data_IF_547936343114
#
_entry.id   IF_547936343114
#
_cell.length_a   1.000
_cell.length_b   1.000
_cell.length_c   1.000
_cell.angle_alpha   90.00
_cell.angle_beta   90.00
_cell.angle_gamma   90.00
#
_symmetry.space_group_name_H-M   'P 1'
#
loop_
_entity.id
_entity.type
_entity.pdbx_description
1 polymer ?
#
# COMPACT_ATOMS: atom_id res chain seq x y z
N UNK A 1 16.34 -13.45 32.42
CA UNK A 1 14.71 -13.63 32.57
C UNK A 1 14.30 -14.06 30.90
N UNK A 2 13.69 -15.19 31.34
CA UNK A 2 13.74 -16.40 30.52
C UNK A 2 13.62 -16.26 29.19
N UNK A 3 13.60 -16.65 27.98
CA UNK A 3 13.47 -15.95 26.39
C UNK A 3 12.26 -16.81 26.27
N UNK A 4 12.01 -18.10 26.66
CA UNK A 4 11.03 -19.31 26.77
C UNK A 4 9.43 -18.52 27.16
N UNK A 5 9.95 -17.85 27.82
CA UNK A 5 8.53 -17.11 29.01
C UNK A 5 7.78 -16.06 28.51
N UNK A 6 8.73 -15.01 27.16
CA UNK A 6 8.15 -13.81 26.43
C UNK A 6 7.88 -14.25 25.23
N UNK A 7 8.43 -15.69 24.15
CA UNK A 7 7.75 -15.85 23.25
C UNK A 7 6.82 -16.53 23.53
N UNK A 8 5.72 -17.10 24.75
CA UNK A 8 5.09 -17.35 25.35
C UNK A 8 3.69 -16.37 25.51
N UNK A 9 4.22 -15.31 25.90
CA UNK A 9 3.27 -14.13 26.07
C UNK A 9 2.75 -13.51 24.58
N UNK A 10 4.24 -13.36 23.78
CA UNK A 10 4.05 -12.67 22.37
C UNK A 10 2.73 -13.79 21.58
N UNK A 11 3.06 -15.23 21.69
CA UNK A 11 1.79 -16.11 21.25
C UNK A 11 1.17 -15.97 21.84
N UNK A 12 0.64 -15.76 22.72
CA UNK A 12 -0.90 -15.22 23.72
C UNK A 12 -1.26 -13.80 23.28
N UNK A 13 -0.01 -12.71 22.96
CA UNK A 13 -0.74 -11.41 22.58
C UNK A 13 -1.47 -11.73 20.80
N UNK A 14 -0.55 -12.50 20.22
CA UNK A 14 -0.37 -12.32 18.77
C UNK A 14 -2.06 -13.17 18.15
N UNK A 15 -1.91 -15.02 19.42
CA UNK A 15 -3.21 -15.04 18.99
C UNK A 15 -4.81 -14.86 19.83
N UNK A 16 -4.27 -13.84 20.45
CA UNK A 16 -5.57 -13.49 20.99
C UNK A 16 -6.11 -12.20 20.49
N UNK A 17 -4.97 -11.46 20.18
CA UNK A 17 -5.47 -9.79 19.77
C UNK A 17 -5.23 -9.88 17.94
N UNK A 18 -4.70 -10.71 17.64
CA UNK A 18 -4.25 -10.44 15.93
C UNK A 18 -4.80 -12.12 14.82
N UNK A 19 -4.50 -12.80 15.85
CA UNK A 19 -4.91 -14.23 15.06
C UNK A 19 -6.21 -15.01 15.76
N UNK A 20 -7.02 -14.63 16.36
CA UNK A 20 -8.20 -14.64 16.51
C UNK A 20 -8.60 -14.80 14.91
N UNK A 21 -9.50 -16.35 14.30
CA UNK A 21 -9.83 -16.67 13.19
C UNK A 21 -11.47 -15.58 13.18
N UNK A 22 -11.16 -14.30 12.21
CA UNK A 22 -11.69 -13.56 11.82
C UNK A 22 -12.74 -13.88 10.95
N UNK A 23 -13.97 -13.17 11.97
CA UNK A 23 -15.52 -13.89 11.11
C UNK A 23 -15.04 -13.22 10.09
N UNK A 24 -16.08 -13.97 8.78
CA UNK A 24 -16.13 -13.74 7.39
C UNK A 24 -16.04 -12.34 6.95
N UNK A 25 -15.30 -11.82 6.76
CA UNK A 25 -15.98 -10.01 6.07
C UNK A 25 -17.00 -9.81 5.72
N UNK A 26 -17.35 -8.62 5.97
CA UNK A 26 -18.95 -8.19 5.94
C UNK A 26 -18.99 -7.73 4.91
N UNK A 27 -20.32 -7.89 4.52
CA UNK A 27 -20.87 -8.03 2.75
C UNK A 27 -19.59 -6.68 2.77
N UNK A 28 -19.29 -6.21 1.56
CA UNK A 28 -18.81 -5.09 1.16
C UNK A 28 -19.74 -3.95 1.00
N UNK A 29 -20.89 -4.56 0.00
CA UNK A 29 -21.49 -2.91 0.23
C UNK A 29 -22.54 -3.02 1.10
N UNK A 30 -22.80 -3.68 2.18
CA UNK A 30 -23.45 -2.92 3.61
C UNK A 30 -22.47 -2.45 4.59
N UNK A 31 -20.96 -3.25 4.26
CA UNK A 31 -20.36 -1.75 4.73
C UNK A 31 -20.16 -0.61 4.42
N UNK A 32 -19.83 -0.34 2.86
CA UNK A 32 -19.93 0.87 2.37
C UNK A 32 -21.31 1.81 2.78
N UNK A 33 -22.23 0.94 3.00
CA UNK A 33 -23.60 1.78 3.75
C UNK A 33 -23.44 2.42 5.33
N UNK A 34 -22.68 1.34 5.86
CA UNK A 34 -22.42 1.64 7.49
C UNK A 34 -21.88 3.29 7.36
N UNK A 35 -20.49 2.96 6.73
CA UNK A 35 -19.38 4.69 6.41
C UNK A 35 -20.48 5.31 6.12
N UNK A 36 -20.92 5.23 5.26
CA UNK A 36 -21.52 5.89 4.36
C UNK A 36 -23.02 6.78 4.87
N UNK A 37 -23.28 6.37 5.95
CA UNK A 37 -24.30 6.47 7.22
C UNK A 37 -23.94 7.59 8.09
N UNK A 38 -22.27 7.41 8.03
CA UNK A 38 -21.42 8.13 9.21
C UNK A 38 -20.67 9.71 8.05
N UNK A 39 -21.09 9.19 6.75
CA UNK A 39 -20.34 10.26 6.08
C UNK A 39 -19.72 11.78 6.94
N UNK A 40 -20.34 12.58 7.42
CA UNK A 40 -20.25 13.78 7.89
C UNK A 40 -19.44 13.68 9.49
N UNK A 41 -19.26 12.49 9.68
CA UNK A 41 -17.89 12.58 11.18
C UNK A 41 -16.91 12.58 10.32
N UNK A 42 -16.84 11.51 9.26
CA UNK A 42 -15.46 11.69 8.23
C UNK A 42 -15.11 12.77 7.13
N UNK A 43 -16.06 13.52 7.30
CA UNK A 43 -15.76 15.04 5.86
C UNK A 43 -16.10 14.46 4.86
N UNK A 44 -16.67 13.23 4.68
CA UNK A 44 -16.64 12.34 2.94
C UNK A 44 -18.10 13.48 2.78
N UNK A 45 -17.66 14.25 1.62
CA UNK A 45 -18.81 14.95 0.50
C UNK A 45 -19.09 14.07 -0.47
N UNK A 46 -18.35 13.08 -1.19
CA UNK A 46 -18.75 12.38 -2.32
C UNK A 46 -17.95 11.32 -2.61
N UNK A 47 -18.71 10.19 -2.88
CA UNK A 47 -18.20 9.24 -3.45
C UNK A 47 -19.00 8.92 -4.98
N UNK A 48 -17.87 8.69 -6.12
CA UNK A 48 -18.26 8.94 -7.23
C UNK A 48 -17.66 7.75 -8.00
N UNK A 49 -18.14 7.50 -9.21
CA UNK A 49 -17.20 6.50 -9.96
C UNK A 49 -16.71 7.28 -10.85
N UNK A 50 -15.34 7.12 -11.40
CA UNK A 50 -14.72 7.81 -12.84
C UNK A 50 -14.21 6.87 -13.58
N UNK A 51 -14.77 5.18 -13.67
CA UNK A 51 -14.71 4.11 -14.16
C UNK A 51 -14.90 4.40 -16.18
N UNK A 52 -15.87 5.28 -15.82
CA UNK A 52 -16.29 5.93 -17.42
C UNK A 52 -15.49 6.89 -18.11
N UNK A 53 -14.57 7.26 -17.47
CA UNK A 53 -13.18 8.64 -18.00
C UNK A 53 -12.15 7.44 -18.84
N UNK A 54 -12.44 6.01 -18.32
CA UNK A 54 -11.86 5.25 -19.55
C UNK A 54 -12.33 3.94 -20.01
N UNK A 55 -11.60 3.33 -20.67
CA UNK A 55 -12.52 2.18 -21.96
C UNK A 55 -12.24 0.64 -21.00
N UNK A 56 -11.22 0.86 -20.45
CA UNK A 56 -10.89 -0.49 -19.88
C UNK A 56 -11.92 -1.58 -18.83
N UNK A 57 -12.92 -0.49 -18.47
CA UNK A 57 -14.28 -1.10 -17.70
C UNK A 57 -13.60 -1.76 -16.33
N UNK A 58 -12.66 -1.69 -15.75
CA UNK A 58 -12.43 -1.38 -14.33
C UNK A 58 -13.01 -0.72 -13.64
N UNK A 59 -13.97 -0.99 -12.56
CA UNK A 59 -14.08 -0.21 -11.88
C UNK A 59 -13.39 0.37 -10.60
N UNK A 60 -13.31 1.57 -10.79
CA UNK A 60 -12.28 2.85 -9.71
C UNK A 60 -13.56 4.09 -9.48
N UNK A 61 -12.81 3.99 -8.45
CA UNK A 61 -13.91 5.11 -7.65
C UNK A 61 -13.30 6.55 -6.87
N UNK A 62 -13.83 7.42 -6.86
CA UNK A 62 -13.31 8.61 -5.96
C UNK A 62 -13.84 9.12 -4.84
N UNK A 63 -12.95 8.87 -3.77
CA UNK A 63 -13.96 9.61 -2.29
C UNK A 63 -13.32 11.37 -2.06
N UNK A 64 -14.15 12.23 -1.71
CA UNK A 64 -13.90 13.39 -2.06
C UNK A 64 -14.09 13.90 0.20
N UNK A 65 -13.07 14.53 0.39
CA UNK A 65 -12.74 15.22 1.93
C UNK A 65 -12.22 16.60 1.46
N UNK A 66 -13.13 17.40 1.28
CA UNK A 66 -11.94 18.60 0.83
C UNK A 66 -11.24 19.29 2.24
N UNK A 67 -11.60 18.90 3.33
CA UNK A 67 -10.80 19.70 4.66
C UNK A 67 -9.49 18.48 5.27
N UNK A 68 -9.44 17.29 4.55
CA UNK A 68 -8.09 16.84 4.17
C UNK A 68 -7.14 17.31 4.87
N UNK A 69 -6.19 16.85 5.83
CA UNK A 69 -4.50 17.45 5.97
C UNK A 69 -3.51 16.64 5.13
N UNK A 70 -4.04 15.69 3.84
CA UNK A 70 -3.18 15.40 3.05
C UNK A 70 -3.83 15.57 1.68
N UNK A 71 -3.86 14.34 0.93
CA UNK A 71 -4.65 14.34 -0.43
C UNK A 71 -6.18 14.52 -0.15
N UNK A 72 -7.08 15.44 -1.03
CA UNK A 72 -8.31 16.07 -0.37
C UNK A 72 -9.15 14.60 -1.49
N UNK A 73 -8.65 13.70 -2.23
CA UNK A 73 -9.28 12.96 -2.95
C UNK A 73 -8.59 11.53 -2.91
N UNK A 74 -8.92 10.53 -2.17
CA UNK A 74 -8.67 9.06 -2.10
C UNK A 74 -9.66 8.36 -3.59
N UNK A 75 -8.81 7.64 -3.56
CA UNK A 75 -9.26 7.00 -4.46
C UNK A 75 -9.41 5.45 -4.46
N UNK A 76 -10.37 4.62 -5.36
CA UNK A 76 -10.86 3.07 -4.87
C UNK A 76 -10.82 2.28 -6.07
N UNK A 77 -10.43 0.89 -6.18
CA UNK A 77 -10.59 -0.03 -6.97
C UNK A 77 -11.02 -1.26 -6.83
N UNK A 78 -11.47 -2.30 -7.81
CA UNK A 78 -11.65 -3.29 -7.26
C UNK A 78 -12.53 -3.85 -8.90
N UNK A 79 -12.71 -5.30 -8.49
CA UNK A 79 -13.14 -5.97 -9.68
C UNK A 79 -15.05 -5.29 -9.36
N UNK A 80 -15.76 -5.28 -8.85
CA UNK A 80 -17.17 -4.76 -8.27
C UNK A 80 -16.96 -3.52 -7.89
N UNK A 81 -18.35 -2.82 -7.95
CA UNK A 81 -18.50 -1.20 -7.42
C UNK A 81 -17.94 -1.32 -6.22
N UNK A 82 -18.70 -2.29 -5.20
CA UNK A 82 -18.63 -2.55 -3.97
C UNK A 82 -17.42 -2.56 -3.36
N UNK A 83 -16.82 -3.20 -4.37
CA UNK A 83 -15.20 -3.47 -3.46
C UNK A 83 -14.26 -2.19 -4.41
N UNK A 84 -14.68 -1.56 -5.29
CA UNK A 84 -14.08 -0.51 -5.52
C UNK A 84 -14.38 0.58 -4.48
N UNK A 85 -16.02 0.57 -4.32
CA UNK A 85 -16.23 1.67 -2.87
C UNK A 85 -15.71 1.25 -1.32
N UNK A 86 -15.67 0.54 -1.49
CA UNK A 86 -14.67 0.09 0.08
C UNK A 86 -13.64 0.43 0.15
N UNK A 87 -12.83 0.16 -0.97
CA UNK A 87 -11.39 0.45 -1.16
C UNK A 87 -11.30 1.45 -1.11
N UNK A 88 -11.96 2.32 -1.71
CA UNK A 88 -12.02 4.09 -1.55
C UNK A 88 -12.03 5.05 -0.37
N UNK A 89 -13.13 4.48 0.20
CA UNK A 89 -13.68 4.95 1.68
C UNK A 89 -12.14 4.69 2.63
N UNK A 90 -11.82 3.71 2.55
CA UNK A 90 -10.85 2.67 3.46
C UNK A 90 -9.68 3.39 3.35
N UNK A 91 -9.19 3.55 2.48
CA UNK A 91 -7.92 4.78 1.64
C UNK A 91 -8.23 6.21 2.90
N UNK A 92 -9.48 6.90 2.27
CA UNK A 92 -10.14 7.83 2.35
C UNK A 92 -9.76 8.21 3.98
N UNK A 93 -9.98 7.22 4.71
CA UNK A 93 -10.36 6.64 6.15
C UNK A 93 -8.86 6.70 7.54
N UNK A 94 -8.10 5.70 6.28
CA UNK A 94 -6.83 5.59 6.59
C UNK A 94 -6.32 7.17 6.88
N UNK A 95 -6.40 8.45 5.92
CA UNK A 95 -5.70 9.57 6.37
C UNK A 95 -6.51 10.50 7.22
N UNK A 96 -8.24 10.20 7.57
CA UNK A 96 -8.71 10.26 8.69
C UNK A 96 -8.27 10.62 9.82
N UNK A 97 -7.98 9.07 10.07
CA UNK A 97 -7.26 8.79 11.56
C UNK A 97 -6.06 9.08 11.90
N UNK A 98 -4.67 9.10 10.76
CA UNK A 98 -3.56 9.50 10.66
C UNK A 98 -3.28 11.22 11.11
N UNK A 99 -4.40 12.18 10.23
CA UNK A 99 -4.27 13.45 10.26
C UNK A 99 -4.87 14.07 11.41
N UNK A 100 -5.75 12.85 12.96
CA UNK A 100 -6.25 13.30 14.02
C UNK A 100 -6.01 12.36 15.33
N UNK A 101 -4.21 12.30 15.38
CA UNK A 101 -3.70 11.86 16.31
C UNK A 101 -4.11 12.84 17.72
N UNK A 102 -4.48 12.21 18.84
CA UNK A 102 -5.07 12.93 20.30
C UNK A 102 -3.70 13.31 20.85
N UNK A 103 -3.27 14.70 21.07
CA UNK A 103 -2.16 15.10 22.05
C UNK A 103 -1.67 14.52 23.05
N UNK A 104 -2.35 13.84 23.89
CA UNK A 104 -2.21 13.03 24.44
C UNK A 104 -1.37 11.27 24.78
N UNK A 105 -1.77 11.31 23.49
CA UNK A 105 -0.80 9.96 22.94
C UNK A 105 0.70 10.29 22.25
N UNK A 106 1.15 11.57 22.54
CA UNK A 106 1.90 12.25 21.84
C UNK A 106 3.01 12.64 23.20
N UNK A 107 4.39 12.40 22.93
CA UNK A 107 5.76 13.22 24.09
C UNK A 107 6.50 13.30 23.29
N UNK A 108 7.71 14.41 23.81
CA UNK A 108 8.78 14.42 23.14
C UNK A 108 9.83 14.28 23.71
N UNK A 109 10.92 13.49 23.15
CA UNK A 109 12.44 13.19 23.37
C UNK A 109 13.27 13.32 22.58
N UNK A 110 14.25 13.55 22.95
CA UNK A 110 15.63 13.17 21.86
C UNK A 110 16.52 12.27 21.20
N UNK A 111 16.60 11.72 19.95
CA UNK A 111 16.35 10.54 19.36
C UNK A 111 17.26 9.98 20.11
N UNK A 112 18.36 10.24 20.53
CA UNK A 112 19.23 9.12 21.79
C UNK A 112 18.53 8.67 23.12
N UNK A 113 17.56 9.55 23.89
CA UNK A 113 17.07 9.00 24.86
C UNK A 113 16.01 8.00 24.71
N UNK A 114 15.79 7.78 23.30
CA UNK A 114 14.64 6.75 23.15
C UNK A 114 15.79 5.19 22.41
N UNK A 115 15.41 4.37 23.48
CA UNK A 115 16.35 3.05 23.51
C UNK A 115 16.00 2.18 22.66
N UNK A 116 14.85 1.92 22.18
CA UNK A 116 14.30 0.84 20.90
C UNK A 116 13.67 0.94 19.97
N UNK A 117 14.03 0.52 18.75
CA UNK A 117 13.54 1.14 17.65
C UNK A 117 14.68 0.78 16.21
N UNK A 118 15.48 0.68 16.58
CA UNK A 118 16.80 1.03 15.64
C UNK A 118 16.57 1.75 14.79
N UNK A 119 16.08 3.53 14.97
CA UNK A 119 16.43 4.42 14.48
C UNK A 119 17.50 4.89 13.41
N UNK A 120 18.97 4.14 13.69
CA UNK A 120 19.85 4.36 13.23
C UNK A 120 19.96 4.81 11.95
N UNK A 121 18.78 4.32 10.88
CA UNK A 121 18.72 5.10 9.61
C UNK A 121 18.14 6.26 9.24
N UNK A 122 17.53 6.91 10.60
CA UNK A 122 17.68 8.37 10.29
C UNK A 122 18.68 9.30 10.55
N UNK A 123 19.73 9.00 10.13
CA UNK A 123 20.96 9.46 10.42
C UNK A 123 22.08 9.35 11.34
N UNK A 124 23.19 9.79 11.48
CA UNK A 124 24.05 9.39 12.12
C UNK A 124 24.16 10.78 12.39
N UNK A 125 24.45 11.50 13.93
CA UNK A 125 24.49 12.79 14.25
C UNK A 125 23.05 13.43 15.04
N UNK A 126 22.42 12.90 14.64
CA UNK A 126 20.86 13.62 15.06
C UNK A 126 20.49 13.62 16.52
N UNK A 127 21.34 12.47 17.26
CA UNK A 127 21.25 12.43 18.72
C UNK A 127 20.35 13.27 19.46
N UNK A 128 20.84 14.57 19.84
CA UNK A 128 20.18 15.87 20.00
C UNK A 128 19.05 15.97 20.00
N UNK A 129 18.77 15.83 18.78
CA UNK A 129 17.37 16.23 17.88
C UNK A 129 15.90 15.84 18.76
N UNK A 130 15.15 17.02 18.97
CA UNK A 130 14.13 16.71 19.59
C UNK A 130 12.75 16.44 19.03
N UNK A 131 12.11 15.44 19.17
CA UNK A 131 11.44 14.96 17.99
C UNK A 131 9.90 14.92 19.32
N UNK A 132 8.63 14.83 18.33
CA UNK A 132 7.72 13.95 18.72
C UNK A 132 7.49 12.66 18.48
N UNK A 133 6.78 11.65 19.23
CA UNK A 133 7.15 10.44 19.62
C UNK A 133 5.41 9.59 19.89
N UNK A 134 4.90 8.97 19.73
CA UNK A 134 4.14 7.61 19.89
C UNK A 134 4.13 6.55 19.79
N UNK A 135 4.01 5.77 21.59
CA UNK A 135 3.96 4.54 21.33
C UNK A 135 3.10 3.63 21.08
N UNK A 136 3.55 2.70 20.20
CA UNK A 136 3.27 1.39 19.40
C UNK A 136 3.35 0.32 19.84
N UNK A 137 3.17 -0.75 19.82
CA UNK A 137 3.46 -2.52 20.01
C UNK A 137 4.47 -2.95 19.09
N UNK A 138 5.67 -3.17 19.11
CA UNK A 138 6.57 -3.60 18.31
C UNK A 138 5.77 -5.62 18.18
N UNK A 139 5.88 -5.53 17.13
CA UNK A 139 4.64 -7.08 16.24
C UNK A 139 5.79 -8.18 16.45
N UNK A 140 7.47 -7.95 16.67
CA UNK A 140 8.17 -8.76 17.17
C UNK A 140 8.53 -9.29 18.60
N UNK A 141 8.50 -8.43 18.77
CA UNK A 141 8.87 -8.65 20.87
C UNK A 141 7.61 -8.43 21.54
N UNK A 142 6.83 -7.94 21.04
CA UNK A 142 5.44 -8.03 21.79
C UNK A 142 5.22 -6.67 22.97
N UNK A 143 6.32 -5.25 22.79
CA UNK A 143 6.87 -4.86 23.59
C UNK A 143 6.27 -3.43 23.22
N UNK A 144 6.24 -2.09 24.06
CA UNK A 144 5.73 -1.22 23.68
C UNK A 144 7.24 -0.81 22.93
N UNK A 145 7.04 -0.19 21.67
CA UNK A 145 8.11 0.75 21.15
C UNK A 145 7.63 2.28 20.87
N UNK A 146 8.43 3.14 20.54
CA UNK A 146 8.37 4.47 20.76
C UNK A 146 8.93 4.99 19.16
N UNK A 147 7.89 5.54 18.32
CA UNK A 147 7.91 5.52 17.13
C UNK A 147 7.74 7.49 16.77
N UNK A 148 8.73 7.55 15.72
CA UNK A 148 8.60 8.80 15.12
C UNK A 148 7.40 9.52 14.95
N UNK A 149 6.46 10.50 15.29
CA UNK A 149 5.54 11.26 15.28
C UNK A 149 5.05 11.19 13.21
N UNK A 150 6.33 11.72 13.38
CA UNK A 150 6.74 11.82 11.63
C UNK A 150 6.50 10.84 10.55
N UNK A 151 6.83 9.07 10.53
CA UNK A 151 6.36 8.59 10.43
C UNK A 151 5.35 7.57 10.66
N UNK A 152 4.03 8.44 11.26
CA UNK A 152 3.19 7.66 11.74
C UNK A 152 1.55 8.78 11.46
N UNK A 153 1.53 10.08 11.63
CA UNK A 153 0.64 10.78 10.98
C UNK A 153 0.95 11.44 9.50
N UNK A 154 0.16 11.71 9.00
CA UNK A 154 -0.20 12.28 7.72
C UNK A 154 -0.58 13.52 7.28
N UNK A 155 -0.25 14.57 8.50
CA UNK A 155 -0.81 15.95 8.30
C UNK A 155 0.23 16.44 7.75
N UNK A 156 -0.03 16.46 6.10
CA UNK A 156 0.86 17.30 5.18
C UNK A 156 0.67 18.78 5.38
N UNK A 157 0.75 19.73 6.39
CA UNK A 157 0.39 20.99 6.33
C UNK A 157 1.75 22.25 6.18
N UNK A 158 1.83 23.12 5.57
CA UNK A 158 2.57 23.53 5.99
C UNK A 158 2.31 25.38 6.40
N UNK A 159 3.04 25.69 7.83
CA UNK A 159 4.72 24.92 7.63
C UNK A 159 4.34 23.42 8.47
N UNK A 160 4.76 22.64 8.41
CA UNK A 160 5.11 21.33 8.56
C UNK A 160 5.36 21.20 10.24
N UNK A 161 5.07 20.36 10.98
CA UNK A 161 5.09 20.29 12.78
C UNK A 161 6.48 19.31 12.89
N UNK A 162 6.84 18.69 11.57
CA UNK A 162 7.93 17.76 11.65
C UNK A 162 8.93 18.02 10.53
N UNK A 163 10.13 17.88 11.63
CA UNK A 163 11.68 18.33 10.77
C UNK A 163 11.50 17.86 9.08
N UNK A 164 12.27 18.41 8.32
CA UNK A 164 12.36 18.44 6.65
C UNK A 164 13.28 17.02 6.74
N UNK A 165 13.92 16.73 7.12
CA UNK A 165 14.85 15.69 7.33
C UNK A 165 14.54 14.10 6.98
N UNK A 166 13.22 13.95 7.57
CA UNK A 166 12.41 13.14 7.84
C UNK A 166 11.59 12.48 6.24
N UNK A 167 11.92 12.12 5.78
CA UNK A 167 10.69 11.17 4.69
C UNK A 167 9.29 11.12 5.11
N UNK A 168 8.39 11.41 5.14
CA UNK A 168 7.15 11.59 5.16
C UNK A 168 6.35 11.15 4.21
N UNK A 169 5.59 9.88 4.23
CA UNK A 169 4.73 8.61 3.46
C UNK A 169 3.87 8.26 4.35
N UNK A 170 2.59 7.54 3.22
CA UNK A 170 1.53 6.84 3.68
C UNK A 170 2.46 4.97 3.63
N UNK A 171 3.23 4.80 3.48
CA UNK A 171 3.58 3.56 2.94
C UNK A 171 3.06 2.77 4.49
N UNK A 172 2.45 1.67 4.67
CA UNK A 172 2.18 0.60 5.66
C UNK A 172 1.05 1.57 6.78
N UNK A 173 -0.07 2.67 6.43
CA UNK A 173 -0.87 3.33 6.82
C UNK A 173 -2.00 2.21 6.49
N UNK A 174 -3.21 1.52 6.96
CA UNK A 174 -3.84 0.87 6.50
C UNK A 174 -5.26 0.94 7.46
N UNK A 175 -6.29 0.67 6.39
CA UNK A 175 -7.72 0.52 7.29
C UNK A 175 -8.00 -1.30 6.77
N UNK A 176 -9.23 -1.67 7.39
CA UNK A 176 -9.86 -2.74 7.59
C UNK A 176 -11.23 -2.98 8.12
N UNK A 177 -11.86 -3.85 8.11
CA UNK A 177 -13.17 -4.41 8.31
C UNK A 177 -12.38 -5.36 9.99
N UNK A 178 -11.79 -5.54 9.72
CA UNK A 178 -11.08 -6.17 11.68
C UNK A 178 -9.62 -5.61 11.73
N UNK A 179 -9.48 -5.62 12.75
CA UNK A 179 -7.83 -5.18 13.18
C UNK A 179 -6.53 -6.00 12.80
N UNK A 180 -6.93 -7.40 12.37
CA UNK A 180 -5.88 -8.60 12.40
C UNK A 180 -5.82 -8.00 10.62
N UNK A 181 -7.08 -7.88 9.68
CA UNK A 181 -6.61 -7.50 8.46
C UNK A 181 -6.28 -6.32 7.81
N UNK A 182 -6.52 -4.98 8.94
CA UNK A 182 -5.60 -3.96 8.92
C UNK A 182 -4.14 -3.87 9.27
N UNK A 183 -3.72 -4.44 10.21
CA UNK A 183 -2.57 -4.89 10.49
C UNK A 183 -1.63 -5.95 9.25
N UNK A 184 -2.65 -7.08 8.42
CA UNK A 184 -2.25 -7.59 7.62
C UNK A 184 -1.47 -6.64 6.50
N UNK A 185 -2.74 -5.85 6.05
CA UNK A 185 -2.64 -4.95 4.61
C UNK A 185 -1.33 -4.20 4.88
N UNK A 186 -1.06 -3.69 6.25
CA UNK A 186 0.04 -2.77 6.17
C UNK A 186 1.60 -3.52 6.26
N UNK A 187 1.24 -4.67 6.85
CA UNK A 187 2.55 -5.47 6.35
C UNK A 187 3.01 -5.43 4.87
N UNK A 188 1.98 -5.98 4.61
CA UNK A 188 1.63 -6.33 2.97
C UNK A 188 2.71 -4.77 1.99
N UNK A 189 1.96 -3.77 2.45
CA UNK A 189 2.03 -2.94 1.59
C UNK A 189 3.66 -2.23 1.99
N UNK A 190 4.39 -2.61 3.55
CA UNK A 190 5.49 -2.18 3.56
C UNK A 190 6.78 -3.28 2.91
N UNK A 191 5.83 -4.47 3.25
CA UNK A 191 6.68 -5.69 1.99
C UNK A 191 6.79 -5.05 0.67
N UNK A 192 5.59 -5.03 -0.12
CA UNK A 192 5.72 -4.15 -1.38
C UNK A 192 6.60 -2.95 -2.01
N UNK A 193 6.34 -2.18 -0.94
CA UNK A 193 7.55 -0.96 -0.92
C UNK A 193 8.82 -0.83 -0.88
N UNK A 194 9.39 -1.93 -0.14
CA UNK A 194 10.64 -2.15 0.26
C UNK A 194 10.97 -3.17 -0.90
N UNK A 195 10.54 -3.85 -1.28
CA UNK A 195 10.77 -4.97 -2.81
C UNK A 195 11.21 -3.76 -4.21
N UNK A 196 10.30 -2.72 -3.95
CA UNK A 196 10.10 -2.00 -5.09
C UNK A 196 11.34 -0.81 -4.90
N UNK A 197 11.76 -0.63 -3.63
CA UNK A 197 13.52 -0.05 -3.82
C UNK A 197 14.05 -0.62 -3.82
N UNK A 198 14.29 -2.47 -3.70
CA UNK A 198 14.96 -3.39 -3.81
C UNK A 198 15.46 -3.27 -5.21
N UNK A 199 14.05 -3.20 -6.17
CA UNK A 199 13.75 -3.85 -7.75
C UNK A 199 14.48 -2.31 -8.53
N UNK A 200 14.38 -0.85 -7.71
CA UNK A 200 14.50 0.10 -8.25
C UNK A 200 16.57 0.43 -8.33
N UNK A 201 16.72 -0.42 -6.99
CA UNK A 201 18.63 -0.70 -6.69
C UNK A 201 18.98 -1.88 -7.82
N UNK A 202 18.34 -2.62 -8.56
CA UNK A 202 18.92 -3.98 -9.28
C UNK A 202 19.09 -4.01 -10.71
N UNK A 203 20.07 -3.96 -11.22
CA UNK A 203 20.55 -3.68 -12.64
C UNK A 203 19.98 -4.59 -13.50
N UNK A 204 19.62 -4.05 -14.82
CA UNK A 204 18.19 -4.93 -15.13
C UNK A 204 17.58 -5.71 -15.18
N UNK A 205 16.59 -5.08 -13.85
CA UNK A 205 15.17 -5.27 -13.53
C UNK A 205 14.28 -5.86 -14.50
N UNK A 206 14.25 -4.86 -14.94
CA UNK A 206 13.19 -5.16 -16.01
C UNK A 206 13.19 -5.95 -17.75
N UNK A 207 14.25 -6.13 -18.13
CA UNK A 207 15.09 -7.32 -18.82
C UNK A 207 15.31 -8.30 -18.22
N UNK A 208 15.30 -8.91 -16.77
CA UNK A 208 15.46 -10.02 -16.34
C UNK A 208 14.20 -10.65 -15.69
N UNK A 209 13.31 -9.73 -15.36
CA UNK A 209 12.16 -10.64 -14.05
C UNK A 209 10.86 -10.21 -14.75
N UNK A 210 10.48 -10.27 -16.13
CA UNK A 210 9.36 -10.03 -17.01
C UNK A 210 8.76 -11.50 -16.95
N UNK A 211 7.24 -11.42 -17.05
CA UNK A 211 6.83 -12.36 -16.69
C UNK A 211 5.54 -12.23 -18.15
N UNK A 212 5.42 -13.23 -19.00
CA UNK A 212 4.99 -13.23 -20.01
C UNK A 212 3.54 -13.39 -19.32
N UNK A 213 2.83 -12.17 -19.99
CA UNK A 213 1.93 -11.47 -19.56
C UNK A 213 0.16 -12.64 -20.43
N UNK A 214 0.57 -13.41 -21.55
CA UNK A 214 -0.02 -14.42 -22.14
C UNK A 214 -0.43 -15.94 -21.41
N UNK A 215 0.80 -15.69 -20.23
CA UNK A 215 0.19 -16.97 -20.04
C UNK A 215 -0.43 -16.55 -18.47
N UNK A 216 -1.11 -15.53 -18.31
CA UNK A 216 -1.75 -14.93 -17.21
C UNK A 216 -3.70 -15.78 -17.27
N UNK A 217 -3.29 -16.87 -17.01
CA UNK A 217 -5.11 -17.30 -17.79
C UNK A 217 -6.05 -17.55 -17.09
N UNK A 218 -5.87 -17.68 -15.70
CA UNK A 218 -6.95 -18.10 -14.53
C UNK A 218 -6.80 -17.19 -13.52
N UNK A 219 -7.87 -16.90 -12.65
CA UNK A 219 -8.05 -16.39 -11.86
C UNK A 219 -8.29 -15.04 -12.08
N UNK A 220 -8.46 -14.07 -11.12
CA UNK A 220 -8.73 -12.82 -10.55
C UNK A 220 -7.79 -11.89 -11.95
N UNK A 221 -6.44 -12.47 -11.92
CA UNK A 221 -5.22 -11.49 -12.41
C UNK A 221 -5.95 -11.90 -14.15
N UNK A 222 -6.31 -13.13 -14.60
CA UNK A 222 -6.56 -13.41 -15.82
C UNK A 222 -7.89 -13.00 -16.59
N UNK A 223 -8.39 -12.90 -15.30
CA UNK A 223 -9.88 -11.84 -15.78
C UNK A 223 -9.20 -10.74 -16.17
N UNK A 224 -8.59 -9.99 -15.46
CA UNK A 224 -8.43 -8.60 -15.46
C UNK A 224 -7.14 -8.45 -16.95
N UNK A 225 -6.29 -9.37 -16.59
CA UNK A 225 -5.59 -9.28 -18.46
C UNK A 225 -6.45 -9.37 -19.74
N UNK A 226 -7.59 -10.36 -19.55
CA UNK A 226 -8.12 -10.33 -20.85
C UNK A 226 -9.04 -9.26 -20.97
N UNK A 227 -9.92 -8.35 -19.92
CA UNK A 227 -10.52 -7.30 -20.28
C UNK A 227 -9.46 -6.14 -20.41
N UNK A 228 -8.68 -6.19 -20.43
CA UNK A 228 -7.16 -4.71 -20.90
C UNK A 228 -6.88 -5.20 -22.35
N UNK A 229 -6.54 -6.56 -22.33
CA UNK A 229 -6.43 -6.97 -23.93
C UNK A 229 -7.67 -6.37 -24.79
N UNK A 230 -8.80 -7.21 -24.38
CA UNK A 230 -10.30 -6.74 -25.10
C UNK A 230 -10.34 -5.00 -25.46
N UNK A 231 -9.98 -4.24 -24.17
CA UNK A 231 -10.40 -2.93 -24.74
C UNK A 231 -8.93 -2.37 -25.56
N UNK A 232 -8.21 -3.12 -25.70
CA UNK A 232 -7.01 -2.51 -26.36
C UNK A 232 -5.66 -2.07 -25.83
N UNK A 233 -5.36 -2.83 -24.54
CA UNK A 233 -4.32 -2.47 -23.54
C UNK A 233 -3.30 -3.56 -23.83
N UNK A 234 -2.21 -3.04 -23.61
CA UNK A 234 -0.67 -3.80 -23.47
C UNK A 234 -0.41 -4.08 -21.99
N UNK A 235 0.14 -4.96 -21.71
CA UNK A 235 0.62 -5.12 -19.88
C UNK A 235 1.89 -5.76 -20.14
N UNK A 236 2.53 -5.29 -19.43
CA UNK A 236 3.98 -5.66 -18.56
C UNK A 236 4.04 -6.20 -16.99
N UNK A 237 4.33 -7.37 -17.01
CA UNK A 237 3.93 -7.59 -15.55
C UNK A 237 5.69 -8.34 -15.29
N UNK A 238 6.28 -7.37 -14.28
CA UNK A 238 7.51 -8.44 -13.27
C UNK A 238 7.50 -8.60 -11.94
N UNK A 239 7.98 -9.90 -11.83
CA UNK A 239 7.66 -10.72 -10.58
C UNK A 239 9.14 -10.29 -9.52
N UNK A 240 8.83 -9.36 -8.89
CA UNK A 240 10.32 -8.49 -7.80
C UNK A 240 10.81 -9.83 -6.85
N UNK A 241 12.17 -10.30 -7.15
CA UNK A 241 12.20 -11.38 -6.27
C UNK A 241 12.05 -10.51 -5.01
N UNK A 242 12.22 -11.32 -3.68
CA UNK A 242 12.36 -11.37 -2.71
C UNK A 242 12.84 -12.35 -1.84
N UNK A 243 13.46 -12.06 -0.63
CA UNK A 243 13.48 -13.08 0.56
C UNK A 243 12.91 -13.77 0.86
N UNK A 244 12.13 -13.30 1.30
CA UNK A 244 10.66 -13.82 1.42
C UNK A 244 9.79 -14.88 0.83
N UNK A 245 8.81 -16.18 0.73
CA UNK A 245 7.66 -16.33 0.02
C UNK A 245 6.59 -15.82 -0.57
N UNK A 246 6.26 -14.45 0.38
CA UNK A 246 5.06 -13.83 -0.26
C UNK A 246 5.41 -13.47 -1.49
N UNK A 247 4.96 -13.48 -2.77
CA UNK A 247 4.83 -12.73 -4.69
C UNK A 247 4.85 -10.72 -4.22
N UNK A 248 5.65 -10.85 -4.93
CA UNK A 248 5.65 -9.01 -5.20
C UNK A 248 5.62 -8.99 -6.82
N UNK A 249 4.54 -8.44 -7.40
CA UNK A 249 4.06 -7.92 -8.86
C UNK A 249 4.51 -6.36 -9.24
N UNK A 250 5.02 -6.30 -9.79
CA UNK A 250 5.12 -4.29 -10.19
C UNK A 250 4.62 -5.06 -11.91
N UNK A 251 3.38 -4.32 -12.32
CA UNK A 251 2.78 -3.64 -13.47
C UNK A 251 2.58 -2.77 -14.17
N UNK A 252 3.08 -2.65 -15.30
CA UNK A 252 2.35 -1.15 -16.36
C UNK A 252 1.33 -1.62 -17.32
N UNK A 253 0.40 -0.82 -17.59
CA UNK A 253 -0.94 -0.73 -18.46
C UNK A 253 -0.67 0.31 -19.28
N UNK A 254 -0.64 0.38 -20.53
CA UNK A 254 -0.55 1.40 -21.24
C UNK A 254 -1.79 0.66 -22.72
N UNK A 255 -2.85 1.89 -23.89
CA UNK A 255 -2.75 1.54 -24.95
C UNK A 255 -1.87 0.46 -26.05
N UNK A 256 -2.33 0.08 -26.51
CA UNK A 256 -1.51 -0.86 -27.40
C UNK A 256 -1.41 0.28 -29.12
N UNK A 257 -0.70 -0.05 -29.52
CA UNK A 257 -0.70 0.61 -31.23
C UNK A 257 -1.90 0.88 -31.77
N UNK A 258 -2.86 -0.15 -31.66
CA UNK A 258 -4.76 0.13 -32.48
C UNK A 258 -5.30 1.15 -31.82
N UNK A 259 -4.50 1.86 -30.56
CA UNK A 259 -5.86 3.31 -30.33
C UNK A 259 -4.75 4.51 -30.23
N UNK A 260 -5.40 5.61 -30.31
CA UNK A 260 -4.79 6.59 -29.94
C UNK A 260 -4.21 6.61 -28.30
N UNK A 261 -3.14 6.72 -27.78
CA UNK A 261 -2.44 7.23 -26.51
C UNK A 261 -3.83 8.58 -25.99
N UNK A 262 -4.37 8.23 -24.95
CA UNK A 262 -4.74 8.68 -24.07
C UNK A 262 -4.48 9.31 -22.85
N UNK A 263 -3.51 8.49 -22.02
CA UNK A 263 -2.74 8.73 -21.23
C UNK A 263 -1.70 8.82 -21.21
N UNK A 264 -0.68 9.73 -20.28
CA UNK A 264 0.54 10.47 -21.16
C UNK A 264 1.76 9.50 -21.00
N UNK A 265 2.01 8.14 -20.15
CA UNK A 265 3.09 7.12 -20.02
C UNK A 265 2.25 6.13 -19.26
N UNK A 266 2.64 4.82 -19.86
CA UNK A 266 2.17 3.80 -19.09
C UNK A 266 1.97 3.67 -17.46
N UNK A 267 0.72 3.57 -17.17
CA UNK A 267 0.82 3.73 -15.68
C UNK A 267 1.10 2.65 -14.78
N UNK A 268 1.47 2.78 -13.53
CA UNK A 268 2.29 1.40 -13.02
C UNK A 268 1.18 1.14 -11.54
N UNK A 269 1.48 -0.15 -11.07
CA UNK A 269 0.45 -0.53 -9.83
C UNK A 269 1.69 -1.63 -9.63
N UNK A 270 1.28 -1.78 -7.84
CA UNK A 270 2.21 -3.12 -7.14
C UNK A 270 1.30 -3.76 -6.52
N UNK A 271 1.87 -5.13 -6.00
CA UNK A 271 0.63 -5.49 -5.34
C UNK A 271 1.85 -7.01 -4.31
N UNK A 272 1.50 -7.05 -3.07
CA UNK A 272 1.80 -7.81 -2.19
C UNK A 272 0.72 -8.93 -2.01
N UNK A 273 0.85 -9.96 -1.65
CA UNK A 273 -0.56 -10.86 -0.86
C UNK A 273 0.72 -11.99 -0.59
N UNK A 274 -0.47 -13.10 0.12
CA UNK A 274 0.07 -14.45 0.50
C UNK A 274 -0.04 -15.52 -0.57
N UNK A 275 -0.95 -15.12 -2.18
CA UNK A 275 -0.78 -15.81 -3.12
C UNK A 275 -0.40 -15.19 -4.65
N UNK A 276 0.16 -15.94 -5.48
CA UNK A 276 0.29 -14.97 -6.93
C UNK A 276 -0.88 -14.51 -7.46
N UNK A 277 -2.39 -14.97 -7.45
CA UNK A 277 -3.36 -14.32 -7.97
C UNK A 277 -3.72 -13.48 -8.00
N UNK A 278 -3.77 -12.98 -6.09
CA UNK A 278 -3.82 -12.05 -5.57
C UNK A 278 -3.30 -11.42 -5.44
N UNK A 279 -1.87 -11.45 -5.08
CA UNK A 279 -0.76 -10.27 -5.42
C UNK A 279 -0.82 -9.07 -7.06
N UNK A 280 -0.50 -10.23 -7.83
CA UNK A 280 -0.86 -9.89 -9.21
C UNK A 280 -2.21 -9.01 -9.65
N UNK A 281 -3.59 -9.86 -8.95
CA UNK A 281 -4.57 -9.14 -9.07
C UNK A 281 -4.76 -7.47 -8.62
N UNK A 282 -3.91 -7.42 -7.04
CA UNK A 282 -3.39 -6.18 -6.93
C UNK A 282 -3.12 -5.21 -7.15
N UNK A 283 -1.67 -5.26 -8.08
CA UNK A 283 -0.84 -4.58 -9.04
C UNK A 283 -1.49 -4.26 -10.64
N UNK A 284 -2.82 -5.07 -11.30
CA UNK A 284 -2.98 -4.63 -11.41
C UNK A 284 -4.51 -3.70 -11.90
N UNK A 285 -5.52 -4.30 -10.74
CA UNK A 285 -6.28 -3.02 -10.37
C UNK A 285 -5.25 -1.40 -10.02
N UNK A 286 -4.20 -1.39 -9.12
CA UNK A 286 -3.86 -0.38 -9.06
C UNK A 286 -2.95 0.21 -10.20
N UNK A 287 -2.64 -0.43 -11.31
CA UNK A 287 -2.31 0.17 -12.61
C UNK A 287 -3.43 0.45 -13.22
N UNK A 288 -4.80 0.17 -13.03
CA UNK A 288 -5.53 0.62 -13.51
C UNK A 288 -6.45 1.88 -12.96
N UNK A 289 -6.33 1.53 -11.65
CA UNK A 289 -6.56 3.32 -10.44
C UNK A 289 -5.49 4.40 -10.81
N UNK A 290 -4.24 4.34 -10.74
CA UNK A 290 -3.22 5.72 -11.04
C UNK A 290 -3.54 5.76 -12.66
N UNK A 291 -3.68 5.15 -14.03
CA UNK A 291 -4.12 5.68 -14.76
C UNK A 291 -5.14 6.65 -14.71
N UNK A 292 -6.71 5.92 -14.20
CA UNK A 292 -7.62 6.72 -14.14
C UNK A 292 -7.37 8.01 -13.30
N UNK A 293 -6.35 7.72 -12.34
CA UNK A 293 -6.10 9.12 -11.53
C UNK A 293 -5.73 10.10 -12.26
N UNK A 294 -4.70 9.96 -13.74
CA UNK A 294 -3.86 10.55 -14.24
C UNK A 294 -5.19 11.16 -14.97
N UNK A 295 -6.05 10.35 -15.60
CA UNK A 295 -6.99 10.95 -16.36
C UNK A 295 -8.48 12.17 -15.83
N UNK A 296 -8.56 11.94 -14.73
CA UNK A 296 -9.36 12.43 -13.71
C UNK A 296 -8.80 13.48 -13.20
N UNK A 297 -7.37 14.33 -13.63
CA UNK A 297 -6.89 15.10 -12.90
C UNK A 297 -7.19 15.71 -11.66
N UNK A 298 -7.84 15.12 -11.03
CA UNK A 298 -8.44 15.51 -10.06
C UNK A 298 -7.76 15.52 -8.61
N UNK A 299 -6.45 15.37 -8.38
CA UNK A 299 -5.57 14.68 -7.84
C UNK A 299 -4.53 15.80 -7.36
N UNK A 300 -4.37 16.80 -6.17
CA UNK A 300 -3.73 17.75 -5.98
C UNK A 300 -2.04 17.04 -5.83
N UNK A 301 -1.43 16.04 -5.76
CA UNK A 301 -0.35 15.72 -5.63
C UNK A 301 0.43 15.17 -7.26
N UNK A 302 -0.48 14.88 -8.12
CA UNK A 302 -0.19 14.53 -9.59
C UNK A 302 0.14 15.78 -10.39
N UNK A 303 1.77 15.95 -10.74
CA UNK A 303 2.78 17.19 -10.82
C UNK A 303 2.41 17.69 -12.27
N UNK A 304 2.45 18.66 -13.31
CA UNK A 304 2.56 18.98 -14.49
C UNK A 304 2.86 18.02 -15.42
N UNK A 305 4.30 17.93 -15.39
CA UNK A 305 5.22 17.68 -15.98
C UNK A 305 4.84 15.80 -16.17
N UNK A 306 3.92 15.08 -15.56
CA UNK A 306 3.25 13.88 -16.01
C UNK A 306 2.41 14.27 -16.94
N UNK A 307 1.93 15.47 -17.39
CA UNK A 307 0.83 15.98 -18.59
C UNK A 307 1.75 15.82 -19.70
N UNK A 308 3.28 16.04 -19.76
CA UNK A 308 3.84 16.03 -21.00
C UNK A 308 3.33 14.93 -21.62
N UNK A 309 4.00 15.51 -23.41
CA UNK A 309 3.51 14.91 -24.34
C UNK A 309 4.49 13.94 -25.20
N UNK A 310 4.43 12.26 -24.59
CA UNK A 310 5.30 11.81 -24.93
C UNK A 310 5.69 11.66 -26.50
N UNK A 311 6.69 11.06 -26.88
CA UNK A 311 6.69 11.34 -28.40
C UNK A 311 6.68 9.82 -28.93
N UNK A 312 6.24 9.72 -30.12
CA UNK A 312 5.93 8.17 -30.90
C UNK A 312 6.68 7.64 -30.59
N UNK A 313 7.98 8.16 -30.50
CA UNK A 313 9.29 6.87 -30.43
C UNK A 313 8.96 6.08 -29.10
N UNK A 314 8.92 7.33 -27.77
CA UNK A 314 8.77 6.49 -26.57
C UNK A 314 8.01 5.47 -26.49
N UNK A 315 6.91 5.91 -26.81
CA UNK A 315 5.48 5.05 -26.73
C UNK A 315 5.72 4.06 -27.78
N UNK A 316 5.96 3.91 -28.51
CA UNK A 316 6.72 2.63 -29.09
C UNK A 316 7.55 1.29 -28.56
N UNK A 317 8.74 2.50 -28.24
CA UNK A 317 9.35 1.85 -27.22
C UNK A 317 8.82 1.27 -25.80
N UNK A 318 8.19 1.68 -24.77
CA UNK A 318 7.17 0.97 -24.03
C UNK A 318 6.24 0.40 -24.23
N UNK A 319 5.67 0.03 -25.51
CA UNK A 319 5.16 -1.14 -25.92
C UNK A 319 6.05 -1.92 -26.53
N UNK A 320 7.08 -2.08 -27.24
CA UNK A 320 7.89 -2.64 -27.04
C UNK A 320 8.61 -4.13 -25.92
N UNK A 321 8.85 -3.04 -25.00
CA UNK A 321 9.06 -3.39 -23.75
C UNK A 321 8.04 -4.48 -22.62
N UNK A 322 6.84 -3.57 -22.81
CA UNK A 322 5.42 -4.63 -21.87
C UNK A 322 5.09 -5.65 -22.47
N UNK A 323 5.41 -5.60 -24.21
CA UNK A 323 4.91 -7.46 -25.13
C UNK A 323 6.13 -8.24 -25.34
N UNK A 324 7.36 -8.01 -24.58
CA UNK A 324 8.56 -8.22 -25.17
C UNK A 324 8.19 -9.73 -24.15
N UNK A 325 7.76 -10.11 -22.97
CA UNK A 325 7.43 -11.41 -22.98
C UNK A 325 8.46 -11.87 -22.14
N UNK A 326 8.31 -12.70 -20.76
CA UNK A 326 9.44 -12.97 -20.10
C UNK A 326 9.36 -14.87 -19.66
N UNK A 327 9.74 -15.16 -18.50
CA UNK A 327 9.13 -16.34 -18.18
C UNK A 327 7.45 -16.82 -18.09
N UNK A 328 6.81 -17.81 -17.68
CA UNK A 328 5.61 -17.79 -17.62
C UNK A 328 5.20 -17.48 -16.35
N UNK A 329 3.71 -17.40 -16.45
CA UNK A 329 3.50 -17.04 -15.01
C UNK A 329 3.23 -18.13 -14.21
N UNK A 330 3.58 -18.74 -13.30
CA UNK A 330 3.17 -20.06 -12.68
C UNK A 330 2.01 -19.49 -11.72
N UNK A 331 1.15 -20.02 -11.47
CA UNK A 331 0.27 -20.33 -10.37
C UNK A 331 0.24 -21.20 -10.22
N UNK A 332 0.94 -21.28 -8.61
CA UNK A 332 1.23 -22.47 -8.24
C UNK A 332 -0.58 -22.65 -7.45
N UNK A 333 -1.27 -23.80 -8.39
CA UNK A 333 -2.45 -23.81 -7.91
C UNK A 333 -2.49 -25.33 -7.12
N UNK A 334 -2.00 -24.92 -5.70
CA UNK A 334 -1.36 -26.06 -4.81
C UNK A 334 -1.26 -25.78 -3.22
N UNK A 335 -2.87 -26.13 -2.95
CA UNK A 335 -3.28 -26.51 -1.74
C UNK A 335 -2.18 -25.42 -0.01
N UNK A 336 -2.30 -24.31 -0.51
CA UNK A 336 -2.33 -23.39 0.68
C UNK A 336 -2.61 -22.00 -0.08
N UNK A 337 -4.31 -21.94 0.62
CA UNK A 337 -4.67 -21.10 1.19
C UNK A 337 -4.10 -20.85 2.70
N UNK A 338 -2.72 -20.64 2.26
CA UNK A 338 -1.67 -20.66 3.73
C UNK A 338 -2.95 -19.48 4.62
N UNK A 339 -3.12 -20.38 5.64
CA UNK A 339 -3.98 -19.27 6.72
C UNK A 339 -3.56 -18.07 6.41
N UNK A 340 -4.14 -16.71 6.28
CA UNK A 340 -3.59 -15.52 6.46
C UNK A 340 -3.45 -14.82 7.42
N UNK A 341 -2.23 -15.46 8.19
CA UNK A 341 -1.54 -15.13 9.60
C UNK A 341 -0.69 -14.13 10.07
N UNK A 342 -0.50 -13.30 11.05
CA UNK A 342 0.31 -12.63 11.34
C UNK A 342 1.63 -13.20 10.84
N UNK A 343 2.01 -14.27 11.93
CA UNK A 343 3.22 -14.85 11.60
C UNK A 343 3.98 -14.87 10.70
N UNK A 344 3.40 -14.86 9.90
CA UNK A 344 3.80 -15.66 8.21
C UNK A 344 4.56 -13.77 7.55
N UNK A 345 3.90 -12.95 7.44
CA UNK A 345 4.36 -11.42 7.24
C UNK A 345 5.23 -10.72 7.90
N UNK A 346 4.82 -11.29 9.59
CA UNK A 346 6.44 -11.26 10.87
C UNK A 346 7.63 -11.60 10.23
N UNK A 347 7.36 -12.70 9.47
CA UNK A 347 8.87 -13.64 9.62
C UNK A 347 9.48 -12.95 7.95
N UNK A 348 8.15 -12.98 7.37
CA UNK A 348 8.43 -11.85 5.32
C UNK A 348 9.23 -10.31 6.40
N UNK A 349 8.86 -9.85 6.77
CA UNK A 349 9.65 -8.27 7.34
C UNK A 349 10.74 -8.75 8.10
N UNK A 350 11.41 -9.44 8.46
CA UNK A 350 12.50 -10.24 9.16
C UNK A 350 13.50 -10.47 8.06
N UNK A 351 12.70 -11.41 7.42
CA UNK A 351 13.58 -11.82 6.15
C UNK A 351 14.02 -10.77 5.18
N UNK A 352 12.98 -9.63 4.92
CA UNK A 352 13.38 -8.75 4.43
C UNK A 352 14.28 -7.42 5.35
N UNK A 353 14.39 -7.94 6.20
CA UNK A 353 15.73 -7.40 6.91
C UNK A 353 15.11 -5.76 7.76
N UNK A 354 13.87 -5.95 8.48
CA UNK A 354 13.55 -5.43 9.40
C UNK A 354 14.04 -5.68 10.82
N UNK A 355 13.91 -4.88 11.94
CA UNK A 355 14.73 -4.96 13.03
C UNK A 355 13.50 -5.01 14.45
N UNK A 356 12.66 -3.75 13.84
CA UNK A 356 11.45 -3.92 14.68
C UNK A 356 10.09 -4.00 13.32
N UNK A 357 8.84 -4.20 14.20
CA UNK A 357 7.78 -3.79 13.52
C UNK A 357 6.83 -3.02 14.67
N UNK A 358 6.55 -1.66 14.23
CA UNK A 358 6.33 -1.29 15.61
C UNK A 358 4.81 -0.61 14.64
N UNK A 359 3.59 -1.47 15.45
CA UNK A 359 1.66 -1.32 15.14
C UNK A 359 1.32 -0.22 15.64
N UNK A 360 0.66 0.62 15.13
CA UNK A 360 0.44 2.13 16.33
C UNK A 360 -1.44 1.68 15.60
N UNK A 361 -2.03 1.80 16.52
CA UNK A 361 -3.59 1.24 16.39
C UNK A 361 -3.99 2.97 16.32
N UNK A 362 -4.67 3.74 15.30
CA UNK A 362 -5.11 5.07 15.52
C UNK A 362 -6.14 5.46 15.06
N UNK A 363 -7.49 4.65 14.97
CA UNK A 363 -8.65 4.27 14.92
C UNK A 363 -9.24 2.43 14.97
N UNK A 364 -10.26 2.55 15.77
CA UNK A 364 -10.90 1.15 15.99
C UNK A 364 -12.28 1.44 16.44
N UNK A 365 -13.21 1.18 15.53
CA UNK A 365 -14.82 0.60 15.84
C UNK A 365 -15.79 -0.47 15.43
N UNK A 366 -16.08 -1.66 16.35
CA UNK A 366 -16.80 -2.20 15.34
C UNK A 366 -18.09 -2.25 15.28
N UNK A 367 -18.89 -0.82 15.48
CA UNK A 367 -20.41 -0.99 15.39
C UNK A 367 -20.20 -0.07 13.51
N UNK A 368 -19.08 0.53 13.40
CA UNK A 368 -18.68 0.64 11.91
C UNK A 368 -17.50 0.25 11.38
N UNK A 369 -17.59 -1.24 11.13
CA UNK A 369 -16.03 -1.75 10.92
C UNK A 369 -15.07 -1.51 10.58
N UNK A 370 -14.22 -1.07 10.95
CA UNK A 370 -13.13 0.56 10.83
C UNK A 370 -12.30 0.05 11.67
N UNK A 371 -10.91 -0.37 10.68
CA UNK A 371 -9.50 -0.40 12.18
C UNK A 371 -9.07 0.01 10.86
N UNK A 372 -7.86 1.54 11.96
CA UNK A 372 -6.99 1.94 11.10
C UNK A 372 -5.52 1.72 11.91
N UNK A 373 -4.83 1.01 11.26
CA UNK A 373 -3.52 1.08 11.61
C UNK A 373 -2.01 1.60 11.29
N UNK A 374 -1.19 1.95 11.73
CA UNK A 374 0.27 2.21 10.85
C UNK A 374 1.06 1.01 11.44
N UNK A 375 1.74 0.72 10.11
CA UNK A 375 3.05 -0.18 11.07
C UNK A 375 4.33 0.56 10.18
N UNK A 376 5.40 0.55 11.20
CA UNK A 376 6.73 1.08 10.90
C UNK A 376 7.53 0.18 10.52
N UNK A 377 7.99 -0.17 9.77
CA UNK A 377 9.34 -1.74 10.16
C UNK A 377 10.78 -0.91 10.13
N UNK A 378 11.69 -0.08 10.69
CA UNK A 378 12.69 0.20 10.26
C UNK A 378 13.70 -1.38 10.35
N UNK A 379 14.80 -0.88 9.84
CA UNK A 379 15.75 0.27 8.95
C UNK A 379 14.67 -0.04 7.38
N UNK A 380 13.55 -1.04 7.39
CA UNK A 380 13.37 -1.02 5.66
C UNK A 380 12.97 0.50 5.03
N UNK A 381 13.67 0.81 4.09
CA UNK A 381 13.77 1.60 2.59
C UNK A 381 12.31 1.05 2.08
N UNK A 382 11.75 2.32 2.13
CA UNK A 382 9.78 2.24 1.43
C UNK A 382 9.47 3.38 0.66
N UNK A 383 10.45 4.24 0.79
CA UNK A 383 10.08 5.33 -0.31
C UNK A 383 11.11 5.75 -1.36
N UNK A 384 11.26 5.12 -2.37
CA UNK A 384 12.43 4.77 -3.62
C UNK A 384 12.56 6.04 -4.33
N UNK A 385 11.84 7.24 -4.29
CA UNK A 385 12.21 8.62 -4.55
C UNK A 385 12.75 9.62 -3.13
N UNK A 386 12.59 8.81 -2.17
CA UNK A 386 13.67 9.63 -0.81
C UNK A 386 15.19 9.91 -1.58
N UNK A 387 16.11 9.60 -2.07
CA UNK A 387 17.27 9.85 -2.07
C UNK A 387 17.11 10.55 -3.96
N UNK A 388 16.51 10.96 -4.51
CA UNK A 388 16.26 11.93 -5.03
C UNK A 388 15.27 13.57 -4.55
N UNK A 389 14.93 13.24 -3.60
CA UNK A 389 14.78 14.63 -3.10
C UNK A 389 15.65 15.25 -1.70
N UNK A 390 16.54 14.67 -1.74
CA UNK A 390 17.53 15.07 -1.35
C UNK A 390 18.84 15.87 -2.11
#
# INVERSE_FOLDING_TARGET
MDEGRLDNILDIILDTVLDIEAPSPPDPGQTVRRILARREDYGITRLGSITGLDRIGIPVVQVVRPRSRSVAVSQGKGLTFALAAISGLMESLEGWASERIAPERIFTASLRDVKRGDWSHLGPGRGAETLSWIDGLDLFSGRKIAVPLALVDSAYIVPSPHPHWLARDTTGLAAGTSLQGAVLHACLEVLERQARCTAMKTPHFFDRFQIDSRSVQRGSAGEIIRRLSKAGFVVGIWQIPTPHALPVYWCHVMENASRAPFAPLPAEGFGCDFSHDRALTSALLEACQSRLGVISAARDDIRSELYGHADAAELTAWRGELTRGGRPYVCEDGSAAGSRSIRTVIEALKLAGAQAAALVVLHSDDRVPLHVVRVVAPPLETNPEADLAL
#
